data_IF_247147965063
#
_entry.id   IF_247147965063
#
_cell.length_a   1.000
_cell.length_b   1.000
_cell.length_c   1.000
_cell.angle_alpha   90.00
_cell.angle_beta   90.00
_cell.angle_gamma   90.00
#
_symmetry.space_group_name_H-M   'P 1'
#
loop_
_entity.id
_entity.type
_entity.pdbx_description
1 polymer ?
#
# COMPACT_ATOMS: atom_id res chain seq x y z
N UNK A 1 2.10 -10.42 -2.80
CA UNK A 1 2.84 -10.54 -3.89
C UNK A 1 1.98 -9.82 -5.15
N UNK A 2 2.11 -8.48 -5.52
CA UNK A 2 1.23 -7.98 -6.43
C UNK A 2 1.47 -8.30 -7.97
N UNK A 3 0.71 -8.07 -8.32
CA UNK A 3 0.57 -8.45 -9.95
C UNK A 3 1.41 -8.16 -10.72
N UNK A 4 1.95 -8.83 -12.11
CA UNK A 4 3.07 -8.74 -12.20
C UNK A 4 4.66 -8.48 -11.83
N UNK A 5 4.51 -8.92 -10.70
CA UNK A 5 5.85 -9.16 -9.65
C UNK A 5 6.53 -10.75 -10.29
N UNK A 6 7.80 -10.93 -10.26
CA UNK A 6 8.52 -11.99 -10.77
C UNK A 6 9.16 -12.21 -9.11
N UNK A 7 8.83 -13.58 -9.31
CA UNK A 7 9.38 -14.30 -7.98
C UNK A 7 10.31 -15.56 -8.36
N UNK A 8 10.90 -16.57 -7.52
CA UNK A 8 11.61 -17.65 -7.75
C UNK A 8 10.37 -19.11 -7.84
N UNK A 9 9.65 -18.91 -7.29
CA UNK A 9 7.91 -19.55 -7.34
C UNK A 9 7.30 -18.72 -8.43
N UNK A 10 7.26 -17.96 -9.16
CA UNK A 10 6.32 -17.02 -9.38
C UNK A 10 7.51 -16.73 -11.23
N UNK A 11 7.96 -17.46 -12.10
CA UNK A 11 9.13 -16.90 -12.91
C UNK A 11 8.44 -16.33 -14.43
N UNK A 12 6.82 -16.85 -14.30
CA UNK A 12 6.12 -15.57 -15.70
C UNK A 12 5.79 -13.92 -15.22
N UNK A 13 6.01 -14.32 -13.54
CA UNK A 13 5.08 -13.08 -13.11
C UNK A 13 4.09 -13.09 -12.58
N UNK A 14 3.55 -12.71 -11.35
CA UNK A 14 2.40 -13.07 -11.41
C UNK A 14 0.90 -12.33 -11.75
N UNK A 15 -0.07 -13.08 -11.96
CA UNK A 15 -1.50 -12.39 -12.90
C UNK A 15 -2.87 -12.36 -12.07
N UNK A 16 -2.38 -13.38 -10.28
CA UNK A 16 -3.66 -12.32 -9.34
C UNK A 16 -3.00 -11.58 -9.17
N UNK A 17 -4.42 -10.91 -8.62
CA UNK A 17 -4.70 -9.44 -7.81
C UNK A 17 -3.62 -9.50 -6.44
N UNK A 18 -3.54 -8.95 -6.48
CA UNK A 18 -2.83 -9.13 -4.63
C UNK A 18 -4.14 -8.95 -3.77
N UNK A 19 -3.98 -10.19 -2.80
CA UNK A 19 -4.78 -10.36 -1.61
C UNK A 19 -4.84 -9.30 -0.64
N UNK A 20 -5.86 -8.03 -0.33
CA UNK A 20 -6.00 -7.06 0.78
C UNK A 20 -6.58 -7.68 1.97
N UNK A 21 -5.46 -7.77 2.67
CA UNK A 21 -5.17 -8.58 3.95
C UNK A 21 -5.93 -7.45 5.02
N UNK A 22 -5.64 -6.55 4.81
CA UNK A 22 -6.44 -5.28 5.40
C UNK A 22 -7.51 -4.88 5.48
N UNK A 23 -8.13 -4.87 4.21
CA UNK A 23 -9.77 -4.96 3.63
C UNK A 23 -10.44 -6.26 4.31
N UNK A 24 -9.82 -7.34 4.30
CA UNK A 24 -10.55 -8.67 5.05
C UNK A 24 -10.35 -8.57 6.37
N UNK A 25 -9.42 -8.36 7.05
CA UNK A 25 -9.30 -8.12 8.52
C UNK A 25 -10.09 -7.09 8.64
N UNK A 26 -10.55 -6.04 7.98
CA UNK A 26 -11.28 -4.64 8.83
C UNK A 26 -12.76 -5.04 8.06
N UNK A 27 -13.27 -6.52 7.44
CA UNK A 27 -14.47 -6.97 6.98
C UNK A 27 -14.86 -8.12 8.28
N UNK A 28 -13.83 -8.11 8.87
CA UNK A 28 -14.65 -8.56 10.51
C UNK A 28 -14.84 -7.89 11.16
N UNK A 29 -14.66 -6.32 11.42
CA UNK A 29 -15.35 -5.61 12.81
C UNK A 29 -14.80 -5.65 13.40
N UNK A 30 -13.01 -5.42 13.12
CA UNK A 30 -11.97 -5.67 14.46
C UNK A 30 -11.79 -3.72 14.95
N UNK A 31 -11.81 -4.06 16.07
CA UNK A 31 -11.45 -2.32 16.77
C UNK A 31 -10.52 -1.56 15.94
N UNK A 32 -9.60 -1.82 15.76
CA UNK A 32 -8.73 -1.81 14.74
C UNK A 32 -7.42 -1.87 13.79
N UNK A 33 -7.52 -1.97 12.11
CA UNK A 33 -6.64 -2.11 11.30
C UNK A 33 -5.90 -0.38 10.95
N UNK A 34 -4.89 -0.53 10.79
CA UNK A 34 -3.67 0.02 10.15
C UNK A 34 -3.12 -0.12 9.58
N UNK A 35 -2.87 0.68 8.47
CA UNK A 35 -1.63 0.49 7.11
C UNK A 35 -0.58 1.54 7.34
N UNK A 36 0.69 0.70 7.83
CA UNK A 36 1.62 1.96 7.87
C UNK A 36 3.25 1.92 6.76
N UNK A 37 4.12 2.85 6.74
CA UNK A 37 5.09 2.57 6.19
C UNK A 37 6.10 2.98 6.73
N UNK A 38 7.56 2.64 6.82
CA UNK A 38 8.69 2.22 7.29
C UNK A 38 9.08 4.02 7.24
N UNK A 39 8.83 4.74 5.64
CA UNK A 39 9.07 6.26 4.84
C UNK A 39 8.76 7.12 6.19
N UNK A 40 7.70 6.60 7.03
CA UNK A 40 6.84 7.70 7.80
C UNK A 40 6.98 7.30 9.18
N UNK A 41 7.96 8.23 9.81
CA UNK A 41 8.12 6.76 11.14
C UNK A 41 7.38 7.15 12.45
N UNK A 42 6.96 9.11 12.14
CA UNK A 42 6.09 9.63 13.10
C UNK A 42 4.78 8.97 13.00
N UNK A 43 4.20 8.58 11.82
CA UNK A 43 2.78 8.01 11.59
C UNK A 43 2.81 6.86 12.15
N UNK A 44 3.71 5.93 11.92
CA UNK A 44 3.82 4.72 12.57
C UNK A 44 3.81 4.25 13.68
N UNK A 45 4.90 5.32 14.79
CA UNK A 45 4.76 5.59 15.69
C UNK A 45 3.47 5.78 16.00
N UNK A 46 2.61 6.67 16.19
CA UNK A 46 1.18 7.35 16.28
C UNK A 46 0.27 6.16 15.83
N UNK A 47 0.87 5.81 15.27
CA UNK A 47 -0.62 4.39 14.72
C UNK A 47 -0.38 2.74 16.14
N UNK A 48 0.98 2.92 16.41
CA UNK A 48 1.63 1.85 16.94
C UNK A 48 0.90 2.39 18.58
N UNK A 49 1.12 3.33 18.91
CA UNK A 49 0.74 4.03 20.43
C UNK A 49 -0.72 3.84 20.33
N UNK A 50 -1.44 4.26 19.92
CA UNK A 50 -3.05 4.62 19.30
C UNK A 50 -3.30 2.90 19.58
N UNK A 51 -2.93 2.18 19.06
CA UNK A 51 -2.68 0.31 18.59
C UNK A 51 -2.83 -0.11 20.20
N UNK A 52 -2.00 0.34 20.96
CA UNK A 52 -1.43 -0.10 22.33
C UNK A 52 -2.81 -0.03 23.52
N UNK A 53 -3.65 1.77 23.25
CA UNK A 53 -4.72 2.04 23.75
C UNK A 53 -5.95 1.09 23.35
N UNK A 54 -6.21 0.67 22.50
CA UNK A 54 -7.22 0.12 21.97
C UNK A 54 -7.59 -1.60 22.57
N UNK A 55 -8.24 -1.80 23.47
CA UNK A 55 -8.67 -3.22 23.66
C UNK A 55 -9.52 -4.23 22.38
N UNK A 56 -9.25 -5.39 22.72
CA UNK A 56 -9.16 -6.60 21.37
C UNK A 56 -8.39 -6.68 20.27
N UNK A 57 -8.85 -7.62 19.44
CA UNK A 57 -8.23 -7.80 18.35
C UNK A 57 -7.74 -6.46 17.68
N UNK A 58 -6.52 -6.67 17.05
CA UNK A 58 -5.67 -5.15 16.33
C UNK A 58 -4.77 -5.93 14.94
N UNK A 59 -4.91 -5.40 13.93
CA UNK A 59 -4.17 -5.75 12.95
C UNK A 59 -3.81 -4.25 12.01
N UNK A 60 -2.07 -4.54 12.37
CA UNK A 60 -0.89 -3.16 11.62
C UNK A 60 -0.54 -4.11 10.48
N UNK A 61 -0.46 -3.42 9.30
CA UNK A 61 0.40 -3.70 7.88
C UNK A 61 0.98 -2.72 7.65
N UNK A 62 2.19 -3.09 7.79
CA UNK A 62 3.89 -1.88 7.42
C UNK A 62 4.58 -2.73 5.95
N UNK A 63 3.93 -1.65 5.18
CA UNK A 63 5.25 -1.78 4.34
C UNK A 63 6.76 -2.16 4.25
N UNK A 64 7.51 -2.57 3.95
CA UNK A 64 8.84 -2.78 4.71
C UNK A 64 9.54 -3.49 3.05
N UNK A 65 10.03 -2.33 2.11
CA UNK A 65 10.39 -2.99 1.46
C UNK A 65 12.14 -3.96 1.70
N UNK A 66 11.97 -4.74 1.04
CA UNK A 66 12.74 -6.22 1.08
C UNK A 66 13.58 -6.43 -0.37
N UNK A 67 15.37 -5.52 0.49
CA UNK A 67 16.40 -5.58 -1.12
C UNK A 67 16.67 -6.83 -2.03
N UNK A 68 16.72 -8.30 -1.12
CA UNK A 68 16.86 -9.37 -2.14
C UNK A 68 15.66 -9.58 -2.69
N UNK A 69 14.41 -9.27 -2.21
CA UNK A 69 13.29 -10.21 -2.94
C UNK A 69 13.07 -9.10 -3.82
N UNK A 70 13.25 -7.69 -3.68
CA UNK A 70 12.49 -6.55 -4.81
C UNK A 70 13.32 -6.34 -5.68
N UNK A 71 14.98 -6.19 -5.29
CA UNK A 71 16.12 -6.52 -6.54
C UNK A 71 16.31 -5.40 -6.49
N UNK A 72 16.95 -3.89 -5.22
CA UNK A 72 17.20 -3.03 -5.40
C UNK A 72 18.32 -2.67 -4.58
N UNK A 73 19.07 -1.13 -4.64
CA UNK A 73 19.76 -1.62 -3.26
C UNK A 73 19.67 -0.84 -2.38
N UNK A 74 20.34 -1.79 -1.29
CA UNK A 74 19.69 -1.57 0.12
C UNK A 74 19.96 -0.27 0.61
N UNK A 75 20.77 0.68 0.36
CA UNK A 75 21.03 2.41 0.30
C UNK A 75 19.17 3.17 0.29
N UNK A 76 18.47 2.45 -0.69
CA UNK A 76 17.18 3.21 -0.99
C UNK A 76 15.73 2.55 -0.48
N UNK A 77 15.97 2.02 0.56
CA UNK A 77 14.95 1.12 1.34
C UNK A 77 13.95 2.04 1.70
N UNK A 78 14.68 3.48 2.24
CA UNK A 78 13.49 4.36 2.80
C UNK A 78 12.79 5.34 1.58
N UNK A 79 13.90 4.85 0.64
CA UNK A 79 13.10 5.77 -0.85
C UNK A 79 12.03 5.14 -1.61
N UNK A 80 12.15 3.74 -1.43
CA UNK A 80 11.39 2.47 -2.21
C UNK A 80 9.83 2.51 -1.20
N UNK A 81 9.96 2.58 -0.07
CA UNK A 81 8.93 2.68 0.95
C UNK A 81 8.38 4.06 0.95
N UNK A 82 8.56 5.60 0.45
CA UNK A 82 8.15 6.85 0.33
C UNK A 82 7.88 6.39 -1.12
N UNK A 83 8.23 6.21 -2.16
CA UNK A 83 7.79 5.73 -3.53
C UNK A 83 6.72 5.11 -3.43
N UNK A 84 6.52 3.93 -3.11
CA UNK A 84 5.53 3.36 -2.88
C UNK A 84 4.10 3.85 -2.17
N UNK A 85 4.32 5.14 -1.40
CA UNK A 85 3.30 5.89 -0.60
C UNK A 85 2.86 6.84 -1.57
N UNK A 86 3.77 7.52 -2.33
CA UNK A 86 3.25 8.78 -3.35
C UNK A 86 3.22 8.24 -4.56
N UNK A 87 3.20 7.03 -5.18
CA UNK A 87 2.45 6.95 -5.84
C UNK A 87 1.22 6.13 -6.01
N UNK A 88 0.99 6.07 -4.74
CA UNK A 88 -0.81 5.54 -4.09
C UNK A 88 -0.85 4.23 -4.49
N UNK A 89 0.54 3.44 -4.66
CA UNK A 89 0.65 1.82 -5.05
C UNK A 89 0.68 1.31 -3.56
N UNK A 90 0.84 2.31 -2.27
CA UNK A 90 0.72 1.84 -0.84
C UNK A 90 -0.28 2.91 -0.30
N UNK A 91 -1.18 2.79 0.41
CA UNK A 91 -2.15 3.63 1.19
C UNK A 91 -2.35 3.88 2.48
N UNK A 92 -1.85 4.73 3.58
CA UNK A 92 -1.68 4.53 4.60
C UNK A 92 -3.14 5.06 5.35
N UNK A 93 -3.56 4.47 6.02
CA UNK A 93 -4.68 4.64 6.53
C UNK A 93 -5.24 3.95 7.95
N UNK A 94 -5.75 4.31 8.89
CA UNK A 94 -6.30 3.76 9.81
C UNK A 94 -8.32 3.38 9.59
N UNK A 95 -8.30 2.36 10.40
CA UNK A 95 -9.78 1.93 10.55
C UNK A 95 -10.08 1.62 12.00
N UNK A 96 -11.17 2.40 12.23
CA UNK A 96 -11.62 2.59 14.07
C UNK A 96 -12.76 2.05 13.94
N UNK A 97 -13.75 1.31 14.89
CA UNK A 97 -14.82 1.32 14.82
C UNK A 97 -15.36 1.53 14.10
N UNK A 98 -15.44 1.24 12.33
CA UNK A 98 -15.96 1.65 11.84
C UNK A 98 -15.72 3.03 10.44
N UNK A 99 -15.12 3.61 11.20
CA UNK A 99 -14.34 4.76 10.62
C UNK A 99 -13.08 4.81 9.99
N UNK A 100 -13.00 4.98 8.59
CA UNK A 100 -11.99 4.94 8.02
C UNK A 100 -11.68 6.36 7.54
N UNK A 101 -9.69 6.29 8.10
CA UNK A 101 -9.34 7.84 8.09
C UNK A 101 -8.14 7.48 7.19
N UNK A 102 -7.85 8.42 6.15
CA UNK A 102 -6.12 8.52 5.68
C UNK A 102 -5.41 9.49 6.03
N UNK A 103 -4.44 9.38 6.17
CA UNK A 103 -3.12 9.70 6.54
C UNK A 103 -2.07 10.39 5.58
N UNK A 104 -1.02 11.59 5.70
CA UNK A 104 -0.11 11.91 4.76
C UNK A 104 -0.50 12.17 3.45
N UNK A 105 0.54 11.54 2.95
CA UNK A 105 -0.02 11.56 1.18
C UNK A 105 -0.91 11.22 0.51
N UNK A 106 -1.17 9.54 1.26
CA UNK A 106 -2.35 9.07 0.51
C UNK A 106 -3.79 9.37 1.08
N UNK A 107 -3.89 10.68 2.17
CA UNK A 107 -4.87 11.24 2.11
C UNK A 107 -5.22 12.18 1.18
N UNK A 108 -4.12 13.26 0.67
CA UNK A 108 -3.90 13.91 -0.11
C UNK A 108 -4.31 12.95 -1.68
N UNK A 109 -4.32 12.05 -1.99
CA UNK A 109 -4.20 10.96 -3.07
C UNK A 109 -5.97 10.68 -2.96
N UNK A 110 -6.62 10.12 -2.37
CA UNK A 110 -7.87 9.75 -2.26
C UNK A 110 -8.38 10.95 -2.16
N UNK A 111 -8.34 12.08 -1.72
CA UNK A 111 -9.60 13.19 -1.94
C UNK A 111 -9.37 14.33 -3.35
N UNK A 112 -8.09 13.86 -3.83
CA UNK A 112 -7.96 14.56 -5.17
C UNK A 112 -7.43 15.94 -4.89
N UNK A 113 -6.57 15.84 -3.43
CA UNK A 113 -6.15 17.34 -3.47
C UNK A 113 -4.57 17.04 -3.85
N UNK A 114 -3.90 15.70 -3.99
CA UNK A 114 -2.88 15.82 -4.35
C UNK A 114 -2.65 14.63 -5.76
N UNK A 115 -2.38 15.29 -6.84
CA UNK A 115 -1.84 13.93 -7.60
C UNK A 115 -0.51 13.24 -7.19
N UNK A 116 -0.55 11.77 -7.51
CA UNK A 116 0.19 10.97 -6.85
C UNK A 116 1.42 10.35 -8.09
N UNK A 117 2.77 10.01 -8.06
CA UNK A 117 3.31 10.66 -8.57
C UNK A 117 3.23 9.07 -9.94
N UNK A 118 3.84 9.22 -10.58
CA UNK A 118 3.73 8.10 -11.51
C UNK A 118 4.05 6.71 -11.05
N UNK A 119 3.29 5.29 -11.23
CA UNK A 119 3.53 4.34 -10.32
C UNK A 119 4.70 3.58 -11.43
N UNK A 120 5.27 3.81 -12.37
CA UNK A 120 6.79 3.53 -13.40
C UNK A 120 7.62 4.06 -12.15
N UNK A 121 7.96 5.42 -11.67
CA UNK A 121 8.86 5.54 -11.04
C UNK A 121 9.56 4.29 -10.03
N UNK A 122 8.33 3.51 -9.08
CA UNK A 122 8.40 3.19 -8.00
C UNK A 122 8.69 1.64 -9.07
N UNK A 123 8.06 1.01 -10.10
CA UNK A 123 8.12 0.14 -10.71
C UNK A 123 9.61 -0.41 -11.23
N UNK A 124 9.93 0.83 -11.88
CA UNK A 124 11.08 0.76 -12.09
C UNK A 124 12.49 0.61 -11.26
N UNK A 125 12.51 1.18 -10.28
CA UNK A 125 13.28 0.68 -9.18
C UNK A 125 13.49 -0.53 -8.89
N UNK A 126 12.53 -1.48 -8.87
CA UNK A 126 12.97 -2.71 -8.32
C UNK A 126 12.75 -3.98 -9.54
N UNK A 127 13.58 -4.69 -9.12
CA UNK A 127 14.19 -5.28 -10.41
C UNK A 127 12.94 -7.09 -10.51
N UNK A 128 12.23 -7.17 -9.70
CA UNK A 128 11.13 -7.49 -9.73
C UNK A 128 9.74 -7.30 -10.91
N UNK A 129 9.90 -6.26 -11.31
CA UNK A 129 9.20 -5.76 -12.63
C UNK A 129 9.87 -5.65 -13.65
N UNK A 130 11.09 -6.31 -14.01
CA UNK A 130 11.76 -5.82 -15.23
C UNK A 130 11.43 -6.49 -16.29
N UNK A 131 10.20 -7.79 -16.45
CA UNK A 131 9.64 -8.45 -17.37
C UNK A 131 8.61 -7.89 -17.68
N UNK A 132 7.54 -7.01 -16.78
CA UNK A 132 6.65 -6.08 -17.76
C UNK A 132 5.81 -5.49 -18.61
N UNK A 133 4.99 -5.65 -19.59
CA UNK A 133 5.09 -5.35 -20.62
C UNK A 133 4.09 -4.06 -20.47
N UNK A 134 4.16 -3.34 -21.84
CA UNK A 134 2.80 -2.09 -21.48
C UNK A 134 1.27 -2.57 -21.24
N UNK A 135 0.98 -3.83 -21.51
CA UNK A 135 0.10 -3.86 -21.02
C UNK A 135 -0.31 -4.50 -19.59
N UNK A 136 0.86 -5.00 -18.87
CA UNK A 136 0.52 -5.09 -17.70
C UNK A 136 0.90 -4.05 -16.98
N UNK A 137 1.19 -3.09 -17.54
CA UNK A 137 1.11 -1.28 -16.91
C UNK A 137 0.02 -0.87 -16.95
N UNK A 138 -0.41 -1.15 -18.01
CA UNK A 138 -2.14 -0.43 -18.20
C UNK A 138 -2.52 -1.23 -17.05
N UNK A 139 -2.97 -2.50 -16.70
CA UNK A 139 -3.48 -3.29 -16.13
C UNK A 139 -3.10 -2.67 -14.48
N UNK A 140 -1.84 -2.31 -14.38
CA UNK A 140 -1.48 -1.96 -12.80
C UNK A 140 -2.27 -0.44 -12.54
N UNK A 141 -2.03 0.41 -13.59
CA UNK A 141 -2.71 1.64 -13.28
C UNK A 141 -3.97 1.80 -12.99
N UNK A 142 -4.88 0.63 -13.99
CA UNK A 142 -6.42 0.73 -13.30
C UNK A 142 -6.40 -0.27 -12.09
N UNK A 143 -6.16 -0.58 -11.94
CA UNK A 143 -5.96 -1.20 -10.83
C UNK A 143 -6.18 -0.76 -9.61
N UNK A 144 -4.78 0.53 -9.53
CA UNK A 144 -4.87 1.04 -8.30
C UNK A 144 -5.60 2.58 -8.88
N UNK A 145 -6.16 2.94 -9.78
CA UNK A 145 -7.42 3.32 -9.97
C UNK A 145 -8.68 3.20 -9.20
N UNK A 146 -8.91 2.15 -10.17
CA UNK A 146 -10.19 0.99 -8.75
C UNK A 146 -9.78 1.02 -7.14
N UNK A 147 -8.77 0.58 -7.01
CA UNK A 147 -8.84 0.80 -5.33
C UNK A 147 -8.98 2.22 -5.09
N UNK A 148 -8.54 3.28 -5.46
CA UNK A 148 -8.22 4.41 -5.10
C UNK A 148 -9.89 5.27 -5.21
N UNK A 149 -10.48 4.83 -5.99
CA UNK A 149 -12.46 5.26 -6.23
C UNK A 149 -13.12 3.99 -5.29
N UNK A 150 -12.69 2.84 -4.73
CA UNK A 150 -13.26 2.47 -3.74
C UNK A 150 -12.95 2.92 -2.44
N UNK A 151 -11.70 3.31 -2.13
CA UNK A 151 -11.79 4.03 -0.75
C UNK A 151 -12.25 5.31 -0.64
N UNK A 152 -12.06 6.25 -1.84
CA UNK A 152 -13.01 7.29 -2.03
C UNK A 152 -14.63 7.31 -1.39
N UNK A 153 -14.97 6.31 -2.06
CA UNK A 153 -16.70 5.93 -2.11
C UNK A 153 -16.63 5.45 0.03
N UNK A 154 -15.51 4.93 0.03
CA UNK A 154 -15.73 3.96 1.56
C UNK A 154 -15.37 5.00 2.08
N UNK A 155 -14.34 6.17 2.15
CA UNK A 155 -14.54 6.97 3.40
C UNK A 155 -15.04 8.20 3.27
N UNK A 156 -16.47 8.10 2.50
CA UNK A 156 -17.41 8.97 2.31
C UNK A 156 -18.70 8.19 3.03
N UNK A 157 -18.85 7.37 2.78
CA UNK A 157 -19.70 6.50 3.85
C UNK A 157 -19.99 6.28 5.41
N UNK A 158 -18.23 6.39 6.21
CA UNK A 158 -18.08 6.54 6.96
C UNK A 158 -17.24 7.57 7.89
#
# INVERSE_FOLDING_TARGET
TPYGAWTTTTWTGKKEKQKNLAEIVMAHDIPYVATASIAYPTDLYRKAKKAKEIKGPKYMEIIAPCPPGWRFDMSKTVEMARLAVETGAWLMYEFENGKLTFNGPSKGIIDGSREPKPVEDWLRMQGRFKNITDDDLKEIKKELKERWEFYRKKSQLF
#
